data_IF_374907176350
#
_entry.id   IF_374907176350
#
_cell.length_a   1.000
_cell.length_b   1.000
_cell.length_c   1.000
_cell.angle_alpha   90.00
_cell.angle_beta   90.00
_cell.angle_gamma   90.00
#
_symmetry.space_group_name_H-M   'P 1'
#
loop_
_entity.id
_entity.type
_entity.pdbx_description
1 polymer ?
#
# COMPACT_ATOMS: atom_id res chain seq x y z
N UNK A 1 30.31 6.14 -4.17
CA UNK A 1 28.78 7.25 -4.06
C UNK A 1 27.39 6.47 -3.63
N UNK A 2 27.49 5.48 -4.27
CA UNK A 2 25.68 4.96 -4.22
C UNK A 2 25.38 4.97 -2.63
N UNK A 3 26.40 4.17 -1.46
CA UNK A 3 26.10 4.11 -0.28
C UNK A 3 26.00 5.08 0.78
N UNK A 4 26.59 6.22 0.09
CA UNK A 4 26.82 7.91 1.04
C UNK A 4 25.21 8.06 0.36
N UNK A 5 24.54 7.93 -0.79
CA UNK A 5 23.18 8.52 -1.04
C UNK A 5 22.05 7.71 -0.40
N UNK A 6 22.50 6.83 0.19
CA UNK A 6 21.89 5.35 0.34
C UNK A 6 21.56 6.11 1.60
N UNK A 7 22.78 6.38 2.55
CA UNK A 7 23.13 6.41 4.20
C UNK A 7 22.34 8.08 4.24
N UNK A 8 22.40 8.92 3.33
CA UNK A 8 21.49 10.22 3.26
C UNK A 8 20.33 9.85 3.12
N UNK A 9 19.57 9.41 2.27
CA UNK A 9 18.19 8.85 2.51
C UNK A 9 17.61 8.64 3.89
N UNK A 10 18.32 6.98 4.27
CA UNK A 10 18.11 7.15 5.41
C UNK A 10 17.82 8.39 6.55
N UNK A 11 18.83 8.83 6.37
CA UNK A 11 18.79 10.02 7.48
C UNK A 11 17.96 11.32 7.49
N UNK A 12 17.72 11.29 6.20
CA UNK A 12 16.28 12.37 5.92
C UNK A 12 14.94 11.60 5.97
N UNK A 13 15.17 10.57 5.94
CA UNK A 13 13.69 9.94 6.16
C UNK A 13 13.36 9.83 7.59
N UNK A 14 14.49 9.38 8.36
CA UNK A 14 13.99 9.36 9.94
C UNK A 14 14.08 10.51 10.49
N UNK A 15 14.68 11.83 9.94
CA UNK A 15 14.66 13.33 10.07
C UNK A 15 12.55 13.75 10.41
N UNK A 16 12.67 13.53 9.26
CA UNK A 16 11.36 13.77 8.19
C UNK A 16 10.10 12.60 8.54
N UNK A 17 10.62 11.67 9.02
CA UNK A 17 9.41 10.75 9.70
C UNK A 17 9.30 11.72 10.86
N UNK A 18 10.12 11.64 11.90
CA UNK A 18 10.02 12.55 13.16
C UNK A 18 8.84 13.86 13.02
N UNK A 19 9.74 14.68 12.17
CA UNK A 19 8.89 15.89 12.35
C UNK A 19 7.27 15.52 11.77
N UNK A 20 7.35 14.31 10.84
CA UNK A 20 5.86 14.30 10.66
C UNK A 20 5.25 14.25 11.73
N UNK A 21 5.61 13.53 12.51
CA UNK A 21 4.86 13.37 14.02
C UNK A 21 4.61 14.47 15.18
N UNK A 22 5.41 15.31 14.72
CA UNK A 22 5.24 16.56 15.38
C UNK A 22 3.92 17.84 14.54
N UNK A 23 4.22 17.29 13.62
CA UNK A 23 2.82 18.63 12.64
C UNK A 23 1.51 17.05 12.88
N UNK A 24 1.79 15.91 13.79
CA UNK A 24 0.60 15.33 14.12
C UNK A 24 0.04 14.26 12.79
N UNK A 25 1.17 13.65 12.10
CA UNK A 25 1.15 12.85 10.79
C UNK A 25 1.24 11.44 11.13
N UNK A 26 1.70 10.24 10.54
CA UNK A 26 2.01 9.14 11.03
C UNK A 26 3.22 9.48 10.78
N UNK A 27 4.37 8.42 11.23
CA UNK A 27 5.50 8.73 11.09
C UNK A 27 5.97 8.12 9.27
N UNK A 28 5.25 7.74 8.86
CA UNK A 28 5.22 6.74 7.34
C UNK A 28 4.84 7.47 6.05
N UNK A 29 3.77 9.00 6.70
CA UNK A 29 3.84 10.41 6.00
C UNK A 29 5.50 11.01 5.59
N UNK A 30 6.01 10.93 7.14
CA UNK A 30 7.14 12.17 6.61
C UNK A 30 8.00 10.93 5.99
N UNK A 31 8.43 10.13 5.98
CA UNK A 31 9.22 8.93 5.63
C UNK A 31 8.46 8.94 4.29
N UNK A 32 7.42 9.20 3.57
CA UNK A 32 7.52 9.32 2.04
C UNK A 32 7.70 9.73 1.53
N UNK A 33 7.44 11.25 2.29
CA UNK A 33 7.49 13.00 1.39
C UNK A 33 9.21 13.34 1.34
N UNK A 34 10.24 12.51 2.43
CA UNK A 34 11.43 12.33 1.86
C UNK A 34 12.44 11.80 0.69
N UNK A 35 11.41 10.77 0.18
CA UNK A 35 11.79 10.31 -1.10
C UNK A 35 11.31 11.20 -2.02
N UNK A 36 10.04 11.99 -2.40
CA UNK A 36 9.60 12.91 -2.93
C UNK A 36 10.76 13.99 -3.14
N UNK A 37 11.31 14.85 -2.10
CA UNK A 37 12.17 15.57 -1.73
C UNK A 37 13.52 15.65 -2.25
N UNK A 38 13.83 14.24 -2.22
CA UNK A 38 15.20 13.69 -2.26
C UNK A 38 15.13 13.08 -3.68
N UNK A 39 14.03 12.51 -4.66
CA UNK A 39 13.98 12.45 -5.45
C UNK A 39 13.84 12.83 -7.03
N UNK A 40 13.57 12.58 -8.22
CA UNK A 40 13.54 12.96 -9.16
C UNK A 40 12.65 14.36 -9.26
N UNK A 41 11.67 14.59 -8.61
CA UNK A 41 10.68 15.41 -8.70
C UNK A 41 10.69 16.71 -8.16
N UNK A 42 11.98 16.80 -7.00
CA UNK A 42 12.18 18.15 -6.41
C UNK A 42 13.31 18.45 -6.62
N UNK A 43 14.37 18.00 -5.68
CA UNK A 43 15.83 18.10 -5.88
C UNK A 43 16.78 17.17 -6.49
N UNK A 44 16.28 15.97 -7.08
CA UNK A 44 17.01 14.87 -7.65
C UNK A 44 18.68 14.61 -7.38
N UNK A 45 18.52 14.73 -5.71
CA UNK A 45 19.32 14.29 -5.36
C UNK A 45 19.47 12.74 -5.46
N UNK A 46 18.99 11.72 -4.77
CA UNK A 46 18.53 10.47 -5.07
C UNK A 46 18.06 9.72 -5.52
N UNK A 47 18.68 8.70 -6.96
CA UNK A 47 17.83 8.11 -7.93
C UNK A 47 17.67 7.05 -7.34
N UNK A 48 16.46 6.55 -7.83
CA UNK A 48 16.17 4.84 -7.61
C UNK A 48 16.87 3.96 -8.45
N UNK A 49 17.88 2.68 -7.41
CA UNK A 49 18.76 2.19 -7.92
C UNK A 49 18.36 0.83 -7.70
N UNK A 50 19.18 -0.29 -8.57
CA UNK A 50 18.48 -1.86 -7.68
C UNK A 50 18.60 -2.57 -6.38
N UNK A 51 19.94 -1.55 -5.63
CA UNK A 51 20.31 -1.95 -4.79
C UNK A 51 19.66 -0.97 -3.58
N UNK A 52 19.06 0.36 -4.12
CA UNK A 52 17.95 0.54 -3.33
C UNK A 52 16.77 -0.56 -3.35
N UNK A 53 15.98 -0.50 -4.20
CA UNK A 53 14.81 -1.73 -4.25
C UNK A 53 15.19 -3.20 -3.64
N UNK A 54 16.81 -3.71 -3.96
CA UNK A 54 16.85 -4.47 -2.98
C UNK A 54 16.89 -4.31 -1.39
N UNK A 55 17.35 -3.69 -0.70
CA UNK A 55 17.40 -2.97 0.20
C UNK A 55 15.94 -2.59 0.79
N UNK A 56 14.60 -1.94 0.21
CA UNK A 56 13.61 -1.64 0.28
C UNK A 56 12.99 -3.52 0.53
N UNK A 57 12.91 -4.26 -0.72
CA UNK A 57 12.47 -5.29 -0.39
C UNK A 57 12.66 -6.17 0.83
N UNK A 58 13.75 -6.09 1.77
CA UNK A 58 14.11 -6.64 2.38
C UNK A 58 13.15 -5.91 4.32
N UNK A 59 13.13 -4.29 3.87
CA UNK A 59 12.32 -3.97 4.41
C UNK A 59 10.52 -3.70 4.67
N UNK A 60 10.02 -4.01 3.62
CA UNK A 60 8.95 -4.55 3.63
C UNK A 60 8.53 -6.26 3.72
N UNK A 61 9.47 -6.76 3.37
CA UNK A 61 9.87 -8.63 4.09
C UNK A 61 9.84 -8.27 5.74
N UNK A 62 10.49 -7.51 6.50
CA UNK A 62 10.63 -7.96 7.69
C UNK A 62 9.46 -7.08 8.67
N UNK A 63 8.94 -5.96 7.60
CA UNK A 63 7.51 -4.96 8.57
C UNK A 63 5.87 -6.09 8.03
N UNK A 64 6.18 -7.05 7.26
CA UNK A 64 4.92 -7.83 7.25
C UNK A 64 5.37 -9.29 8.06
N UNK A 65 6.55 -9.53 8.04
CA UNK A 65 7.26 -10.52 8.99
C UNK A 65 6.58 -10.47 10.02
N UNK A 66 7.21 -8.98 11.03
CA UNK A 66 6.57 -8.72 11.98
C UNK A 66 5.64 -8.30 12.40
N UNK A 67 4.84 -7.75 11.75
CA UNK A 67 3.33 -7.70 11.81
C UNK A 67 2.27 -9.21 11.98
N UNK A 68 3.01 -10.00 10.97
CA UNK A 68 2.47 -11.73 11.03
C UNK A 68 2.63 -12.33 12.39
N UNK A 69 3.93 -11.84 12.91
CA UNK A 69 4.40 -12.33 14.42
C UNK A 69 3.81 -11.60 15.42
N UNK A 70 3.19 -10.50 15.44
CA UNK A 70 1.98 -9.31 15.92
C UNK A 70 0.76 -9.83 16.00
N UNK A 71 0.72 -10.18 15.22
CA UNK A 71 -1.04 -10.76 14.78
C UNK A 71 -1.20 -11.91 15.88
N UNK A 72 -2.81 -12.13 16.06
CA UNK A 72 -3.72 -12.70 17.06
C UNK A 72 -4.17 -13.29 15.79
N UNK A 73 -4.03 -14.95 15.32
CA UNK A 73 -4.86 -15.75 14.75
C UNK A 73 -6.07 -16.02 14.98
N UNK A 74 -6.56 -16.44 15.84
CA UNK A 74 -7.41 -16.67 16.32
C UNK A 74 -8.42 -15.36 16.39
N UNK A 75 -8.58 -14.13 16.52
CA UNK A 75 -9.44 -12.85 16.28
C UNK A 75 -9.67 -12.95 14.80
N UNK A 76 -8.94 -13.14 13.81
CA UNK A 76 -8.08 -13.04 12.37
C UNK A 76 -9.48 -14.06 12.00
N UNK A 77 -9.49 -15.46 12.51
CA UNK A 77 -10.49 -16.45 12.45
C UNK A 77 -11.46 -15.99 12.30
N UNK A 78 -11.69 -15.19 13.74
CA UNK A 78 -13.55 -15.31 13.94
C UNK A 78 -13.80 -13.89 13.19
N UNK A 79 -13.23 -13.47 12.83
CA UNK A 79 -13.50 -12.37 11.71
C UNK A 79 -13.17 -12.63 10.42
N UNK A 80 -13.28 -14.11 9.99
CA UNK A 80 -12.74 -14.23 8.24
C UNK A 80 -14.08 -13.82 7.40
N UNK A 81 -15.40 -13.94 7.77
CA UNK A 81 -16.44 -13.63 7.12
C UNK A 81 -16.89 -12.32 6.73
N UNK A 82 -16.43 -11.32 7.56
CA UNK A 82 -16.57 -9.56 7.53
C UNK A 82 -15.53 -9.44 6.79
N UNK A 83 -14.39 -10.12 6.90
CA UNK A 83 -13.28 -9.32 6.35
C UNK A 83 -13.23 -10.30 5.03
N UNK A 84 -13.86 -10.66 4.32
CA UNK A 84 -14.16 -11.74 2.87
C UNK A 84 -15.01 -10.83 2.59
N UNK A 85 -16.06 -10.17 3.08
CA UNK A 85 -16.81 -8.61 2.27
C UNK A 85 -16.31 -7.47 2.34
N UNK A 86 -15.53 -7.27 3.40
CA UNK A 86 -14.74 -6.36 3.29
C UNK A 86 -13.76 -5.91 2.04
N UNK A 87 -13.00 -7.01 2.03
CA UNK A 87 -12.31 -7.60 0.67
C UNK A 87 -13.08 -7.22 -0.58
N UNK A 88 -14.13 -8.21 -0.93
CA UNK A 88 -14.94 -8.45 -2.26
C UNK A 88 -15.69 -6.67 -2.79
N UNK A 89 -16.33 -6.16 -1.44
CA UNK A 89 -17.05 -5.28 -1.73
C UNK A 89 -15.63 -3.91 -2.11
N UNK A 90 -14.55 -4.38 -1.54
CA UNK A 90 -13.33 -3.21 -1.55
C UNK A 90 -12.60 -3.59 -3.27
N UNK A 91 -13.04 -4.30 -3.33
CA UNK A 91 -12.42 -4.39 -5.18
C UNK A 91 -13.38 -4.24 -6.15
N UNK A 92 -14.62 -4.46 -5.84
CA UNK A 92 -15.52 -4.74 -6.74
C UNK A 92 -15.84 -3.26 -6.86
N UNK A 93 -16.27 -2.41 -6.17
CA UNK A 93 -16.06 -0.79 -6.04
C UNK A 93 -15.34 -0.64 -7.01
N UNK A 94 -13.62 -0.38 -6.97
CA UNK A 94 -12.81 0.10 -8.35
C UNK A 94 -13.32 -0.74 -9.52
N UNK A 95 -12.99 -2.19 -9.25
CA UNK A 95 -13.18 -2.23 -10.63
C UNK A 95 -14.40 -2.59 -11.45
N UNK A 96 -15.51 -1.83 -10.66
CA UNK A 96 -16.64 -0.85 -11.70
C UNK A 96 -16.25 0.35 -12.33
N UNK A 97 -15.71 1.00 -11.06
CA UNK A 97 -15.97 2.51 -11.00
C UNK A 97 -14.77 3.65 -11.84
N UNK A 98 -13.68 2.55 -12.08
CA UNK A 98 -12.35 3.07 -12.76
C UNK A 98 -12.79 2.97 -14.23
N UNK A 99 -12.61 1.86 -14.70
CA UNK A 99 -13.14 1.44 -16.18
C UNK A 99 -14.27 2.34 -16.72
N UNK A 100 -15.45 2.55 -15.93
CA UNK A 100 -16.09 3.78 -16.19
C UNK A 100 -15.99 5.33 -15.99
N UNK A 101 -15.08 5.89 -15.47
CA UNK A 101 -14.61 6.89 -15.43
C UNK A 101 -13.32 6.98 -16.52
N UNK A 102 -12.65 6.12 -17.13
CA UNK A 102 -11.61 6.31 -17.86
C UNK A 102 -12.22 6.26 -18.88
N UNK A 103 -13.12 5.59 -19.74
CA UNK A 103 -13.95 5.29 -20.67
C UNK A 103 -14.64 6.53 -20.83
N UNK A 104 -14.92 7.45 -20.10
CA UNK A 104 -15.69 8.74 -19.85
C UNK A 104 -14.65 9.91 -20.11
N UNK A 105 -13.13 9.50 -19.54
CA UNK A 105 -12.05 10.63 -20.02
C UNK A 105 -11.63 10.56 -21.08
N UNK A 106 -11.94 9.19 -22.01
CA UNK A 106 -11.73 9.07 -23.55
C UNK A 106 -10.43 7.80 -23.84
N UNK A 107 -10.32 7.13 -22.08
CA UNK A 107 -9.01 6.54 -22.69
C UNK A 107 -9.44 5.16 -23.04
N UNK A 108 -8.53 3.90 -24.04
CA UNK A 108 -9.22 2.86 -24.46
C UNK A 108 -9.74 1.84 -23.52
N UNK A 109 -10.28 0.76 -24.04
CA UNK A 109 -10.85 0.23 -23.19
C UNK A 109 -10.29 -1.02 -22.10
N UNK A 110 -8.84 -1.27 -22.97
CA UNK A 110 -7.84 -1.94 -22.70
C UNK A 110 -7.16 -1.29 -20.74
N UNK A 111 -7.43 -0.23 -21.15
CA UNK A 111 -6.58 0.46 -19.98
C UNK A 111 -7.48 1.16 -19.05
N UNK A 112 -8.44 1.22 -19.53
CA UNK A 112 -9.77 1.36 -18.53
C UNK A 112 -10.24 0.43 -17.88
N UNK A 113 -10.06 -0.72 -18.24
CA UNK A 113 -10.13 -2.53 -17.20
C UNK A 113 -9.09 -2.56 -16.31
N UNK A 114 -7.79 -1.76 -16.79
CA UNK A 114 -6.50 -1.98 -16.15
C UNK A 114 -6.48 -1.21 -14.85
N UNK A 115 -7.32 0.21 -15.30
CA UNK A 115 -7.24 0.80 -14.19
C UNK A 115 -7.73 0.27 -13.13
N UNK A 116 -9.12 0.27 -13.45
CA UNK A 116 -9.97 -0.62 -12.30
C UNK A 116 -9.01 -1.82 -11.31
N UNK A 117 -7.94 -2.58 -12.25
CA UNK A 117 -7.03 -3.33 -11.53
C UNK A 117 -6.54 -3.17 -10.45
N UNK A 118 -5.28 -2.03 -11.09
CA UNK A 118 -4.46 -1.35 -10.62
C UNK A 118 -5.05 -0.58 -9.20
N UNK A 119 -6.07 0.10 -9.53
CA UNK A 119 -7.15 1.00 -8.41
C UNK A 119 -7.46 -0.17 -7.55
N UNK A 120 -8.29 -1.45 -8.23
CA UNK A 120 -8.11 -2.73 -6.78
C UNK A 120 -7.67 -2.85 -5.75
N UNK A 121 -6.02 -3.13 -6.15
CA UNK A 121 -4.98 -3.76 -5.03
C UNK A 121 -5.15 -2.30 -4.00
N UNK A 122 -5.07 -3.12 -2.78
CA UNK A 122 -4.57 -2.30 -1.56
C UNK A 122 -3.10 -2.42 -1.30
N UNK A 123 -2.67 -1.58 -0.24
CA UNK A 123 -1.38 -1.71 -0.09
C UNK A 123 -1.75 -2.46 1.78
N UNK A 124 -1.37 -3.66 2.12
CA UNK A 124 -0.91 -3.81 3.38
C UNK A 124 -0.09 -3.01 4.63
N UNK A 125 1.20 -3.11 3.64
CA UNK A 125 2.52 -2.64 4.47
C UNK A 125 2.00 -0.95 4.56
N UNK A 126 1.42 -0.50 4.74
CA UNK A 126 1.12 0.99 5.04
C UNK A 126 0.43 1.11 6.11
N UNK A 127 -0.75 0.51 5.83
CA UNK A 127 -2.25 0.16 7.08
C UNK A 127 -1.39 -0.64 8.36
N UNK A 128 -0.52 -1.36 8.14
CA UNK A 128 -0.07 -2.19 9.09
C UNK A 128 0.79 -1.42 9.98
N UNK A 129 1.89 -0.25 9.28
CA UNK A 129 2.85 0.57 9.71
C UNK A 129 1.91 1.25 11.08
N UNK A 130 0.81 2.09 10.01
CA UNK A 130 -0.16 2.72 11.10
C UNK A 130 -0.86 2.35 12.16
N UNK A 131 -1.38 1.16 11.81
CA UNK A 131 -1.49 0.12 13.08
C UNK A 131 -0.42 -0.49 14.16
N UNK A 132 1.03 -0.55 13.82
CA UNK A 132 1.65 -1.05 14.27
C UNK A 132 1.73 0.00 15.70
N UNK A 133 1.96 1.69 14.94
CA UNK A 133 2.55 2.82 15.37
C UNK A 133 1.33 2.88 16.69
N UNK A 134 0.19 2.97 16.24
CA UNK A 134 -0.99 2.73 17.46
C UNK A 134 -1.19 1.59 18.11
N UNK A 135 -0.39 0.95 18.05
CA UNK A 135 -0.77 -0.42 19.03
C UNK A 135 -1.86 -1.30 19.01
N UNK A 136 -2.10 -1.20 17.90
CA UNK A 136 -3.71 -1.77 17.22
C UNK A 136 -3.62 -2.97 16.78
N UNK A 137 -2.62 -3.24 16.40
CA UNK A 137 -2.51 -5.04 15.59
C UNK A 137 -3.14 -6.23 15.90
N UNK A 138 -3.10 -6.64 17.46
CA UNK A 138 -3.79 -7.36 18.11
C UNK A 138 -5.31 -7.11 18.72
N UNK A 139 -5.65 -6.36 17.96
CA UNK A 139 -7.24 -6.26 18.38
C UNK A 139 -8.19 -6.32 17.04
N UNK A 140 -9.80 -6.73 18.18
CA UNK A 140 -10.34 -6.71 16.86
C UNK A 140 -10.21 -5.91 15.46
N UNK A 141 -10.12 -4.73 15.33
CA UNK A 141 -10.38 -3.92 14.34
C UNK A 141 -9.16 -4.24 13.19
N UNK A 142 -7.41 -4.39 13.85
CA UNK A 142 -6.57 -5.01 13.75
C UNK A 142 -6.70 -6.16 12.62
N UNK A 143 -7.34 -6.94 13.16
CA UNK A 143 -7.51 -8.73 13.23
C UNK A 143 -8.09 -8.29 11.73
N UNK A 144 -9.40 -7.66 11.38
CA UNK A 144 -10.34 -7.54 10.68
C UNK A 144 -9.83 -6.88 9.33
N UNK A 145 -8.90 -5.65 9.73
CA UNK A 145 -8.15 -5.09 8.63
C UNK A 145 -7.07 -5.83 8.32
N UNK A 146 -6.20 -6.82 8.64
CA UNK A 146 -5.30 -7.42 8.38
C UNK A 146 -6.05 -8.40 7.22
N UNK A 147 -6.90 -9.41 8.02
CA UNK A 147 -7.76 -10.43 7.08
C UNK A 147 -8.28 -10.12 6.10
N UNK A 148 -8.74 -9.43 5.99
CA UNK A 148 -9.29 -8.17 5.06
C UNK A 148 -8.30 -7.72 3.83
N UNK A 149 -7.05 -6.93 3.84
CA UNK A 149 -6.13 -6.93 3.58
C UNK A 149 -5.21 -8.04 2.52
N UNK A 150 -5.54 -9.21 3.15
CA UNK A 150 -5.14 -10.27 3.03
C UNK A 150 -5.84 -11.29 1.97
N UNK A 151 -6.86 -11.15 2.14
CA UNK A 151 -7.81 -11.49 1.15
C UNK A 151 -7.69 -10.58 -0.01
N UNK A 152 -7.67 -9.09 0.13
CA UNK A 152 -8.09 -8.17 -1.02
C UNK A 152 -6.35 -8.64 -1.73
N UNK A 153 -5.33 -8.57 -1.20
CA UNK A 153 -4.29 -9.13 -1.92
C UNK A 153 -4.61 -10.25 -3.11
N UNK A 154 -4.98 -11.12 -2.45
CA UNK A 154 -5.05 -12.46 -3.17
C UNK A 154 -6.19 -12.40 -4.84
N UNK A 155 -7.08 -11.46 -4.09
CA UNK A 155 -7.89 -11.14 -5.05
C UNK A 155 -7.29 -10.19 -6.53
N UNK A 156 -6.95 -9.15 -5.75
CA UNK A 156 -5.76 -8.19 -6.74
C UNK A 156 -4.80 -9.02 -7.35
N UNK A 157 -3.96 -9.93 -6.72
CA UNK A 157 -3.28 -11.16 -7.66
C UNK A 157 -3.93 -11.86 -8.41
N UNK A 158 -5.29 -12.63 -8.67
CA UNK A 158 -6.27 -12.83 -9.43
C UNK A 158 -6.29 -12.03 -10.29
N UNK A 159 -7.04 -10.87 -10.12
CA UNK A 159 -7.28 -10.22 -11.12
C UNK A 159 -6.57 -10.09 -12.06
N UNK A 160 -5.35 -9.39 -11.76
CA UNK A 160 -4.18 -8.75 -12.13
C UNK A 160 -3.57 -10.20 -13.40
N UNK A 161 -3.37 -11.59 -12.71
CA UNK A 161 -3.51 -12.40 -13.71
C UNK A 161 -4.06 -12.97 -14.74
N UNK A 162 -5.43 -12.62 -14.68
CA UNK A 162 -6.36 -12.73 -15.70
C UNK A 162 -6.09 -11.94 -16.29
N UNK A 163 -6.10 -10.26 -16.19
CA UNK A 163 -5.99 -9.61 -17.22
C UNK A 163 -4.64 -9.92 -17.84
N UNK A 164 -3.51 -10.15 -17.31
CA UNK A 164 -2.10 -10.55 -17.89
C UNK A 164 -2.49 -11.79 -19.17
N UNK A 165 -2.93 -12.61 -18.64
CA UNK A 165 -3.28 -14.19 -19.17
C UNK A 165 -4.10 -13.39 -20.87
N UNK A 166 -5.05 -12.32 -20.45
CA UNK A 166 -6.23 -11.64 -21.59
C UNK A 166 -5.50 -11.11 -22.47
N UNK A 167 -4.03 -10.25 -22.44
CA UNK A 167 -3.81 -9.32 -22.99
C UNK A 167 -2.56 -9.25 -23.15
N UNK A 168 -2.20 -11.11 -22.82
CA UNK A 168 -0.96 -11.45 -23.68
C UNK A 168 0.52 -11.27 -22.73
N UNK A 169 0.12 -10.53 -22.06
CA UNK A 169 1.19 -10.23 -20.70
C UNK A 169 2.15 -10.97 -20.13
N UNK A 170 2.99 -10.11 -19.67
CA UNK A 170 4.00 -11.61 -18.56
C UNK A 170 3.67 -12.07 -17.49
N UNK A 171 3.99 -12.79 -16.86
CA UNK A 171 3.81 -13.42 -15.53
C UNK A 171 4.20 -12.72 -14.55
N UNK A 172 3.42 -12.90 -12.97
CA UNK A 172 3.87 -12.49 -11.91
C UNK A 172 5.16 -12.74 -11.03
N UNK A 173 5.98 -11.94 -10.86
CA UNK A 173 7.07 -11.74 -10.52
C UNK A 173 7.17 -12.49 -9.08
N UNK A 174 7.81 -13.49 -7.99
CA UNK A 174 7.93 -13.69 -6.83
C UNK A 174 7.81 -12.81 -5.99
N UNK A 175 8.82 -11.54 -6.46
CA UNK A 175 8.94 -10.12 -5.45
C UNK A 175 6.78 -9.55 -5.19
N UNK A 176 6.13 -9.82 -6.22
CA UNK A 176 4.53 -9.37 -5.81
C UNK A 176 3.96 -10.60 -4.23
N UNK A 177 4.42 -11.21 -4.49
CA UNK A 177 3.86 -12.66 -3.32
C UNK A 177 4.98 -12.32 -2.30
N UNK A 178 5.89 -11.58 -2.02
CA UNK A 178 6.84 -11.63 -1.23
C UNK A 178 6.30 -10.85 0.48
N UNK A 179 6.01 -9.74 -0.11
CA UNK A 179 5.04 -9.54 1.46
C UNK A 179 4.17 -10.61 2.03
N UNK A 180 3.08 -11.06 1.43
CA UNK A 180 1.91 -11.93 1.74
C UNK A 180 2.82 -13.37 2.48
N UNK A 181 4.02 -13.77 1.72
CA UNK A 181 5.15 -14.93 1.94
C UNK A 181 5.50 -14.70 3.68
N UNK A 182 6.06 -13.13 3.90
CA UNK A 182 6.85 -12.62 4.89
C UNK A 182 5.20 -13.00 6.21
N UNK A 183 4.11 -12.14 5.86
CA UNK A 183 3.50 -12.30 7.07
C UNK A 183 2.51 -13.56 7.13
N UNK A 184 2.51 -14.56 6.07
CA UNK A 184 2.17 -15.89 6.77
C UNK A 184 3.05 -16.73 7.59
N UNK A 185 4.65 -16.47 7.49
CA UNK A 185 5.84 -16.97 7.32
C UNK A 185 5.72 -16.35 9.19
N UNK A 186 5.15 -15.22 9.63
CA UNK A 186 5.65 -14.53 10.80
C UNK A 186 4.20 -14.80 11.73
N UNK A 187 3.11 -15.59 11.08
CA UNK A 187 1.61 -15.92 11.77
C UNK A 187 2.37 -17.66 12.33
N UNK A 188 3.09 -18.34 11.43
CA UNK A 188 3.78 -19.35 11.70
C UNK A 188 4.87 -19.32 12.45
N UNK A 189 5.61 -18.39 12.60
CA UNK A 189 6.49 -18.48 13.17
C UNK A 189 6.01 -18.51 15.41
N UNK A 190 4.50 -17.32 15.82
CA UNK A 190 4.28 -17.29 16.31
C UNK A 190 3.83 -18.62 16.99
N UNK A 191 3.85 -19.23 16.62
CA UNK A 191 3.66 -20.87 17.88
C UNK A 191 4.80 -21.36 18.66
N UNK A 192 6.13 -20.74 18.21
CA UNK A 192 8.05 -20.80 18.88
C UNK A 192 7.85 -20.08 19.92
N UNK A 193 8.46 -20.34 20.78
CA UNK A 193 8.59 -19.55 22.20
C UNK A 193 10.06 -18.71 21.82
N UNK A 194 10.43 -18.74 20.49
CA UNK A 194 11.82 -17.51 20.10
C UNK A 194 11.13 -16.43 19.13
N UNK A 195 9.90 -16.59 18.98
CA UNK A 195 9.24 -15.40 17.72
C UNK A 195 9.14 -13.97 18.82
N UNK A 196 9.32 -13.99 20.20
CA UNK A 196 9.27 -12.72 20.27
C UNK A 196 10.92 -12.05 20.24
N UNK A 197 11.46 -12.87 20.58
CA UNK A 197 13.51 -12.66 20.40
C UNK A 197 13.18 -12.18 18.84
N UNK A 198 12.99 -12.95 17.84
CA UNK A 198 12.91 -12.56 16.34
C UNK A 198 12.19 -11.33 16.15
N UNK A 199 10.89 -10.80 16.39
CA UNK A 199 10.20 -9.87 16.90
C UNK A 199 11.14 -8.35 16.72
N UNK A 200 11.52 -8.71 18.22
CA UNK A 200 12.28 -7.42 18.55
C UNK A 200 13.54 -7.43 18.02
N UNK A 201 14.98 -7.75 17.32
CA UNK A 201 16.03 -7.82 16.67
C UNK A 201 14.91 -7.26 15.31
N UNK A 202 14.29 -7.70 14.49
CA UNK A 202 13.70 -7.86 13.29
C UNK A 202 13.54 -5.97 13.17
N UNK A 203 12.08 -5.63 14.24
CA UNK A 203 11.68 -4.92 14.41
C UNK A 203 12.40 -3.28 14.39
N UNK A 204 13.94 -3.95 15.40
CA UNK A 204 14.89 -2.70 15.69
C UNK A 204 15.52 -2.45 14.20
N UNK A 205 16.00 -3.66 13.66
CA UNK A 205 16.49 -3.34 12.55
C UNK A 205 16.03 -2.48 11.54
N UNK A 206 14.51 -3.29 11.35
CA UNK A 206 13.92 -2.70 10.27
C UNK A 206 13.68 -1.03 10.72
N UNK A 207 13.28 -0.84 11.43
CA UNK A 207 13.26 0.75 12.42
C UNK A 207 14.10 1.80 12.06
N UNK A 208 15.55 1.25 12.05
CA UNK A 208 16.75 1.75 12.08
C UNK A 208 17.44 1.66 10.89
N UNK A 209 16.81 1.04 9.72
CA UNK A 209 17.25 1.17 8.41
C UNK A 209 16.73 0.87 7.18
N UNK A 210 15.73 -0.65 7.71
CA UNK A 210 15.08 -1.03 6.72
C UNK A 210 13.67 -0.36 5.89
N UNK A 211 13.70 -0.02 7.11
CA UNK A 211 12.10 0.66 6.79
C UNK A 211 11.58 1.66 6.33
N UNK A 212 12.81 2.73 6.76
CA UNK A 212 13.30 4.21 5.89
C UNK A 212 13.54 3.93 5.08
N UNK A 213 14.27 3.06 4.24
CA UNK A 213 14.71 2.51 3.05
C UNK A 213 13.51 2.23 1.71
N UNK A 214 12.63 1.46 2.60
CA UNK A 214 11.70 1.21 1.86
C UNK A 214 10.59 2.07 1.94
N UNK A 215 9.96 3.15 2.89
CA UNK A 215 8.75 3.65 2.59
C UNK A 215 9.67 5.34 2.30
N UNK A 216 11.15 5.48 1.69
CA UNK A 216 11.64 6.20 1.37
C UNK A 216 11.77 5.87 0.16
N UNK A 217 11.89 5.04 -0.81
CA UNK A 217 12.10 4.32 -1.93
C UNK A 217 10.91 4.66 -3.03
N UNK A 218 9.49 4.36 -2.35
CA UNK A 218 8.42 5.07 -2.59
C UNK A 218 7.99 5.96 -3.16
N UNK A 219 8.37 6.94 -2.09
CA UNK A 219 8.98 8.47 -2.63
C UNK A 219 9.80 8.67 -3.72
N UNK A 220 10.44 8.30 -4.02
CA UNK A 220 11.53 8.47 -5.10
C UNK A 220 11.27 8.11 -6.52
N UNK A 221 10.36 6.79 -6.37
CA UNK A 221 9.35 6.69 -7.48
C UNK A 221 8.61 7.67 -8.57
N UNK A 222 8.30 8.89 -7.52
CA UNK A 222 7.69 9.99 -8.03
C UNK A 222 8.26 10.68 -8.84
N UNK A 223 7.62 11.14 -10.20
CA UNK A 223 8.21 11.69 -11.05
C UNK A 223 6.91 12.81 -11.55
N UNK A 224 7.14 14.66 -11.21
CA UNK A 224 6.07 14.95 -11.31
C UNK A 224 5.90 15.98 -12.58
N UNK A 225 7.51 15.32 -13.02
CA UNK A 225 7.77 16.64 -14.84
C UNK A 225 6.72 15.90 -15.54
N UNK A 226 5.77 16.62 -16.04
CA UNK A 226 5.07 16.71 -17.29
C UNK A 226 3.65 15.92 -17.04
N UNK A 227 3.25 16.81 -15.84
CA UNK A 227 2.09 16.50 -15.40
C UNK A 227 1.08 17.51 -15.71
N UNK A 228 1.47 18.64 -16.22
CA UNK A 228 0.58 19.70 -16.44
C UNK A 228 -0.72 20.05 -16.95
N UNK A 229 -0.66 19.12 -17.98
CA UNK A 229 -2.09 19.26 -18.73
C UNK A 229 -2.58 18.03 -18.18
N UNK A 230 -2.40 17.01 -17.30
CA UNK A 230 -3.25 16.05 -16.94
C UNK A 230 -3.63 15.95 -15.24
N UNK A 231 -3.20 17.22 -14.61
CA UNK A 231 -3.68 17.64 -13.07
C UNK A 231 -4.87 17.14 -13.38
N UNK A 232 -6.06 17.72 -13.72
CA UNK A 232 -7.11 17.32 -13.75
C UNK A 232 -7.71 15.68 -13.37
N UNK A 233 -6.92 14.70 -14.44
CA UNK A 233 -6.99 13.36 -14.51
C UNK A 233 -6.77 12.90 -13.06
N UNK A 234 -5.81 13.12 -12.97
CA UNK A 234 -5.24 12.77 -11.73
C UNK A 234 -5.70 13.32 -10.68
N UNK A 235 -6.53 14.06 -10.21
CA UNK A 235 -7.15 14.41 -9.07
C UNK A 235 -8.41 13.53 -8.95
N UNK A 236 -9.10 13.21 -10.36
CA UNK A 236 -10.15 13.10 -10.64
C UNK A 236 -9.94 11.27 -10.33
N UNK A 237 -8.66 10.69 -10.40
CA UNK A 237 -8.21 9.47 -9.81
C UNK A 237 -8.20 9.09 -8.62
N UNK A 238 -7.50 10.11 -8.05
CA UNK A 238 -6.77 10.32 -6.84
C UNK A 238 -8.16 10.46 -5.81
N UNK A 239 -9.29 10.75 -6.32
CA UNK A 239 -10.17 11.09 -5.50
C UNK A 239 -11.26 9.99 -5.35
N UNK A 240 -11.49 9.42 -6.46
CA UNK A 240 -12.37 8.29 -6.87
C UNK A 240 -11.28 7.04 -6.65
N UNK A 241 -9.85 6.84 -6.11
CA UNK A 241 -9.18 5.88 -5.33
C UNK A 241 -9.54 6.19 -4.19
N UNK A 242 -9.65 7.12 -3.39
CA UNK A 242 -9.66 7.43 -1.63
C UNK A 242 -11.38 6.77 -1.47
N UNK A 243 -12.12 7.56 -2.63
CA UNK A 243 -13.87 7.53 -2.20
C UNK A 243 -14.38 5.60 -2.48
N UNK A 244 -13.75 5.07 -3.40
CA UNK A 244 -13.80 4.06 -3.74
C UNK A 244 -13.91 2.88 -3.14
N UNK A 245 -12.50 3.12 -2.81
CA UNK A 245 -11.82 2.02 -1.60
C UNK A 245 -12.16 2.02 -0.11
N UNK A 246 -13.00 3.39 0.36
CA UNK A 246 -13.12 3.73 1.67
C UNK A 246 -14.57 3.29 1.68
N UNK A 247 -15.37 3.65 0.78
CA UNK A 247 -16.42 3.37 1.13
C UNK A 247 -17.12 2.04 0.44
N UNK A 248 -16.54 1.11 -0.52
CA UNK A 248 -16.22 -0.04 -0.59
C UNK A 248 -16.07 -1.29 0.84
N UNK A 249 -14.87 -0.69 1.53
CA UNK A 249 -14.65 -1.56 2.47
C UNK A 249 -15.49 -1.18 3.67
N UNK A 250 -15.70 0.15 3.87
CA UNK A 250 -16.83 0.80 4.57
C UNK A 250 -18.39 0.36 4.89
N UNK A 251 -18.64 0.07 3.04
CA UNK A 251 -20.59 -0.66 3.15
C UNK A 251 -20.11 -2.57 3.51
N UNK A 252 -19.18 -3.22 3.07
CA UNK A 252 -18.67 -4.52 2.96
C UNK A 252 -18.72 -4.66 5.15
N UNK A 253 -18.32 -3.61 5.54
CA UNK A 253 -18.13 -3.59 6.81
C UNK A 253 -19.34 -3.67 8.25
N UNK A 254 -20.09 -2.56 7.67
CA UNK A 254 -21.53 -2.37 7.61
C UNK A 254 -22.34 -3.55 7.49
N UNK A 255 -22.38 -3.75 6.71
CA UNK A 255 -23.36 -5.08 6.06
C UNK A 255 -22.78 -6.70 6.55
N UNK A 256 -21.61 -6.40 7.05
CA UNK A 256 -20.79 -7.75 8.22
C UNK A 256 -21.34 -7.18 9.75
N UNK A 257 -22.11 -6.31 10.23
CA UNK A 257 -22.73 -5.55 11.38
C UNK A 257 -22.13 -5.10 12.47
N UNK A 258 -20.53 -5.05 11.50
CA UNK A 258 -19.87 -3.84 12.84
C UNK A 258 -20.55 -2.74 12.51
N UNK A 259 -19.65 -2.12 14.05
CA UNK A 259 -20.45 -0.88 14.29
C UNK A 259 -19.81 0.70 13.45
N UNK A 260 -20.53 1.49 13.28
CA UNK A 260 -20.16 2.81 11.94
C UNK A 260 -18.74 2.90 12.07
N UNK A 261 -18.88 3.04 13.59
CA UNK A 261 -16.84 3.98 14.62
C UNK A 261 -15.96 3.15 13.60
N UNK A 262 -16.15 1.47 14.20
CA UNK A 262 -15.44 0.50 13.72
C UNK A 262 -15.18 0.16 11.83
N UNK A 263 -16.54 0.12 11.39
CA UNK A 263 -16.81 0.36 9.86
C UNK A 263 -15.80 1.65 9.31
N UNK A 264 -15.48 2.53 9.53
CA UNK A 264 -15.07 4.07 8.97
C UNK A 264 -13.60 3.62 9.15
N UNK A 265 -13.39 2.92 10.38
CA UNK A 265 -11.59 2.94 10.68
C UNK A 265 -11.34 1.68 9.31
N UNK A 266 -12.01 0.94 9.27
CA UNK A 266 -11.59 -0.26 8.41
C UNK A 266 -11.40 0.17 6.98
N UNK A 267 -12.63 1.25 6.54
CA UNK A 267 -12.40 1.99 5.52
C UNK A 267 -11.53 2.18 5.06
N UNK A 268 -11.31 3.24 6.16
CA UNK A 268 -9.91 4.27 6.12
C UNK A 268 -8.79 3.12 6.17
N UNK A 269 -8.35 2.07 6.53
CA UNK A 269 -7.25 1.53 6.50
C UNK A 269 -7.13 -0.06 5.65
N UNK A 270 -8.30 0.38 4.22
CA UNK A 270 -8.16 0.01 3.01
C UNK A 270 -7.95 0.76 1.84
N UNK A 271 -7.89 2.12 2.23
CA UNK A 271 -7.53 3.31 1.39
C UNK A 271 -5.92 3.18 0.19
N UNK A 272 -4.85 2.72 1.52
CA UNK A 272 -3.73 2.84 0.75
C UNK A 272 -3.88 2.09 -0.24
N UNK A 273 -3.13 2.77 -1.33
CA UNK A 273 -1.87 1.76 -2.56
C UNK A 273 -0.57 1.72 -1.98
N UNK A 274 -0.09 0.85 -2.57
CA UNK A 274 1.65 0.50 -2.32
C UNK A 274 2.37 0.08 -3.39
N UNK A 275 3.20 -1.18 -3.11
CA UNK A 275 4.08 -2.12 -4.12
C UNK A 275 2.97 -2.30 -4.72
N UNK A 276 2.18 -3.31 -4.76
CA UNK A 276 1.30 -4.09 -5.16
C UNK A 276 0.51 -3.42 -6.55
N UNK A 277 0.35 -1.88 -6.45
CA UNK A 277 -0.28 -1.18 -7.36
C UNK A 277 0.80 -0.79 -8.56
N UNK A 278 2.03 -0.30 -8.02
CA UNK A 278 3.73 -0.04 -8.32
C UNK A 278 3.75 -1.17 -9.38
N UNK A 279 3.89 -2.59 -8.83
CA UNK A 279 4.02 -3.86 -9.75
C UNK A 279 3.29 -4.02 -10.70
N UNK A 280 1.75 -3.49 -10.86
CA UNK A 280 0.73 -3.76 -11.65
C UNK A 280 0.75 -3.24 -12.68
N UNK A 281 1.36 -1.98 -12.28
CA UNK A 281 1.10 -0.15 -13.18
C UNK A 281 2.55 -0.49 -14.46
N UNK A 282 3.65 -1.79 -13.65
CA UNK A 282 5.30 -1.86 -13.88
C UNK A 282 4.82 -3.04 -15.25
N UNK A 283 3.71 -3.92 -14.90
CA UNK A 283 3.07 -5.24 -15.89
C UNK A 283 2.32 -4.77 -17.17
N UNK A 284 1.09 -3.37 -16.61
CA UNK A 284 0.96 -2.54 -17.63
C UNK A 284 2.24 -1.73 -18.87
N UNK A 285 2.73 -0.96 -18.41
CA UNK A 285 4.39 -0.39 -18.88
C UNK A 285 4.85 -1.84 -20.09
N UNK A 286 5.37 -2.63 -19.43
CA UNK A 286 5.74 -3.85 -19.77
C UNK A 286 5.35 -4.90 -21.06
N UNK A 287 4.24 -4.77 -20.37
CA UNK A 287 2.57 -5.49 -21.55
C UNK A 287 2.35 -4.39 -22.67
N UNK A 288 2.98 -3.45 -22.59
CA UNK A 288 2.32 -2.00 -23.92
C UNK A 288 1.00 -1.57 -23.52
N UNK A 289 0.49 -1.56 -22.07
CA UNK A 289 -0.92 -1.90 -21.78
C UNK A 289 -1.14 -0.46 -22.18
N UNK A 290 -0.38 0.08 -20.90
CA UNK A 290 -0.06 2.04 -20.67
C UNK A 290 1.60 2.54 -21.27
N UNK A 291 1.15 3.71 -21.72
CA UNK A 291 1.88 4.69 -22.21
C UNK A 291 2.74 5.22 -20.61
N UNK A 292 4.26 6.08 -21.13
CA UNK A 292 4.48 6.50 -19.96
C UNK A 292 3.60 7.59 -18.91
N UNK A 293 2.90 8.17 -20.12
CA UNK A 293 1.92 9.70 -19.81
C UNK A 293 0.91 9.18 -18.49
N UNK A 294 0.80 8.21 -19.40
CA UNK A 294 -0.89 7.06 -18.29
C UNK A 294 -0.28 6.23 -17.50
N UNK A 295 1.10 5.95 -17.05
CA UNK A 295 1.57 5.15 -16.38
C UNK A 295 1.96 6.41 -14.85
N UNK A 296 2.68 7.43 -15.45
CA UNK A 296 3.01 8.34 -14.62
C UNK A 296 1.29 9.22 -14.11
N UNK A 297 0.65 9.14 -14.38
CA UNK A 297 -1.29 9.32 -13.99
C UNK A 297 -1.37 8.13 -13.03
N UNK A 298 -1.27 7.28 -12.98
CA UNK A 298 -1.35 6.47 -12.25
C UNK A 298 -0.76 5.67 -10.87
N UNK A 299 0.48 6.22 -11.00
CA UNK A 299 1.85 6.33 -10.18
C UNK A 299 1.40 7.65 -8.90
N UNK A 300 1.24 8.75 -9.52
CA UNK A 300 0.64 9.78 -9.00
C UNK A 300 -0.81 9.44 -8.08
N UNK A 301 -1.52 9.13 -8.48
CA UNK A 301 -3.19 9.01 -7.78
C UNK A 301 -2.53 7.76 -7.06
N UNK A 302 -1.85 6.69 -7.22
CA UNK A 302 -2.14 5.73 -6.38
C UNK A 302 -1.15 6.71 -4.71
N UNK A 303 0.00 7.06 -5.33
CA UNK A 303 0.57 7.89 -4.32
C UNK A 303 -0.25 8.98 -3.16
N UNK A 304 -0.67 9.97 -3.98
CA UNK A 304 -1.93 10.37 -2.94
C UNK A 304 -2.51 9.69 -2.23
N UNK A 305 -3.23 8.19 -2.75
CA UNK A 305 -4.24 7.66 -1.89
C UNK A 305 -3.12 7.30 -1.03
N UNK A 306 -2.10 6.70 -1.05
CA UNK A 306 -1.12 6.44 -0.23
C UNK A 306 -0.66 7.52 1.16
N UNK A 307 -0.22 8.36 0.73
CA UNK A 307 -0.36 9.56 1.83
C UNK A 307 -1.48 9.92 2.70
N UNK A 308 -2.55 9.95 1.62
CA UNK A 308 -4.00 10.25 2.80
C UNK A 308 -4.42 9.16 3.63
N UNK A 309 -3.95 8.44 2.87
CA UNK A 309 -4.89 6.81 3.69
C UNK A 309 -4.21 7.18 5.65
N UNK A 310 -2.99 7.57 5.98
CA UNK A 310 -2.58 7.51 7.47
C UNK A 310 -3.02 8.62 7.69
N UNK A 311 -3.13 9.66 6.59
CA UNK A 311 -3.72 11.02 7.60
C UNK A 311 -5.44 10.21 7.67
N UNK A 312 -6.38 9.75 7.07
CA UNK A 312 -7.48 9.40 7.57
C UNK A 312 -7.78 8.84 8.81
N UNK A 313 -6.87 7.15 8.70
CA UNK A 313 -6.59 6.31 9.78
C UNK A 313 -6.77 7.07 10.70
N UNK A 314 -5.49 7.83 11.41
CA UNK A 314 -5.00 8.02 12.84
C UNK A 314 -5.88 8.77 13.54
N UNK A 315 -7.29 9.59 13.34
CA UNK A 315 -8.07 9.85 13.72
C UNK A 315 -9.09 9.02 13.93
N UNK A 316 -8.94 8.19 13.40
CA UNK A 316 -10.26 7.23 13.31
C UNK A 316 -10.06 6.12 14.04
N UNK A 317 -8.51 5.52 14.10
CA UNK A 317 -8.55 4.45 14.95
C UNK A 317 -8.13 5.12 16.61
N UNK A 318 -7.95 6.56 16.71
CA UNK A 318 -7.88 6.76 18.19
C UNK A 318 -8.88 6.74 18.80
N UNK A 319 -10.29 7.38 17.87
CA UNK A 319 -11.62 7.12 18.43
C UNK A 319 -12.03 5.57 19.36
N UNK A 320 -11.98 4.52 18.85
CA UNK A 320 -11.93 3.08 18.72
C UNK A 320 -10.90 2.75 20.07
#
# INVERSE_FOLDING_TARGET
MEYLLIMFLVIVTIFLGKVGTWFGFSEVVGQLFSGIILGSSIFNIVQSSNLIHLIAEIGIFLLMLNSGLESDLKEMKRYIKASSLIAVMGVLLPLITFPIAFLLLGYNIQTSIFAGVVFSATSISITLAVLSEQKKLATAIGAIILSAAVIDDIIALFAVTLFSVLVGGGALGINSILPLLAFALGILLRKYNFSDKIGVISTKMGNSFFYPVFFGSIGLEIVIQGLGDKITAIIIFSILAIVTKFVGSLWGAKISGLDTRVSSAVGAGMISRGEMALVIIQIGISSHIIDDYTSAEFIVAVIVSTIVAPIIMKPLFKKI
#
